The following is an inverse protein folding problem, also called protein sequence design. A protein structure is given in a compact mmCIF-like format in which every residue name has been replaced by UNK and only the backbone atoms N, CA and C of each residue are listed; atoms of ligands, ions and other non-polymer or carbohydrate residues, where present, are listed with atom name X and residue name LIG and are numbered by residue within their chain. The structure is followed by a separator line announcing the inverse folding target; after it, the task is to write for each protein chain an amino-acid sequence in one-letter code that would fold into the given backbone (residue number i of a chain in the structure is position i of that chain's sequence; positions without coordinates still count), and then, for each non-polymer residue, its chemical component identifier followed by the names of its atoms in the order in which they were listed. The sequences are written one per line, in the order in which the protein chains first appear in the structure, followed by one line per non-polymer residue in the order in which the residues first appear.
data_IF_590515650419
#
_entry.id   IF_590515650419
#
_cell.length_a   1.000
_cell.length_b   1.000
_cell.length_c   1.000
_cell.angle_alpha   90.00
_cell.angle_beta   90.00
_cell.angle_gamma   90.00
#
_symmetry.space_group_name_H-M   'P 1'
#
loop_
_entity.id
_entity.type
_entity.pdbx_description
1 polymer ?
#
# COMPACT_ATOMS: atom_id res chain seq x y z
N UNK A 1 6.03 -3.04 -26.09
CA UNK A 1 6.23 -1.98 -24.96
C UNK A 1 4.80 -1.12 -24.89
N UNK A 2 3.59 -1.58 -25.21
CA UNK A 2 1.71 -1.16 -24.94
C UNK A 2 1.37 -1.97 -23.96
N UNK A 3 1.51 -2.44 -23.02
CA UNK A 3 0.74 -2.85 -22.14
C UNK A 3 0.67 -2.15 -20.73
N UNK A 4 1.49 -1.10 -20.69
CA UNK A 4 1.66 -0.63 -19.45
C UNK A 4 0.67 0.97 -19.14
N UNK A 5 0.82 1.53 -20.78
CA UNK A 5 -0.27 2.89 -20.99
C UNK A 5 -1.70 2.30 -21.34
N UNK A 6 -2.23 1.43 -21.78
CA UNK A 6 -3.78 0.78 -21.73
C UNK A 6 -3.91 0.83 -20.19
N UNK A 7 -3.26 0.14 -19.15
CA UNK A 7 -3.28 -0.36 -18.01
C UNK A 7 -4.01 0.95 -17.11
N UNK A 8 -3.32 1.92 -17.13
CA UNK A 8 -3.26 3.32 -16.75
C UNK A 8 -4.80 4.23 -17.04
N UNK A 9 -4.80 3.89 -18.56
CA UNK A 9 -6.09 4.67 -18.88
C UNK A 9 -7.47 4.06 -18.11
N UNK A 10 -7.41 2.87 -18.04
CA UNK A 10 -8.80 2.09 -17.73
C UNK A 10 -8.53 2.27 -16.06
N UNK A 11 -7.22 2.09 -15.46
CA UNK A 11 -7.60 2.91 -14.03
C UNK A 11 -7.72 4.47 -13.83
N UNK A 12 -7.09 5.07 -14.32
CA UNK A 12 -7.84 6.85 -13.94
C UNK A 12 -9.64 6.91 -15.10
N UNK A 13 -10.26 5.67 -15.58
CA UNK A 13 -11.33 5.31 -15.79
C UNK A 13 -12.15 5.10 -14.98
N UNK A 14 -12.00 3.83 -14.02
CA UNK A 14 -12.67 3.44 -12.80
C UNK A 14 -12.64 4.18 -11.67
N UNK A 15 -11.48 4.84 -11.77
CA UNK A 15 -11.58 6.27 -10.12
C UNK A 15 -12.69 6.94 -10.05
N UNK A 16 -12.87 7.50 -11.82
CA UNK A 16 -14.51 8.31 -12.21
C UNK A 16 -15.57 7.77 -11.44
N UNK A 17 -15.86 6.44 -10.74
CA UNK A 17 -17.09 5.93 -10.07
C UNK A 17 -16.73 5.97 -8.46
N UNK A 18 -15.33 6.88 -8.10
CA UNK A 18 -15.96 7.16 -6.97
C UNK A 18 -16.18 8.84 -6.81
N UNK A 19 -17.48 8.76 -6.03
CA UNK A 19 -17.96 10.23 -6.13
C UNK A 19 -17.00 11.44 -5.68
N UNK A 20 -15.89 10.69 -4.60
CA UNK A 20 -14.91 11.79 -3.52
C UNK A 20 -13.87 11.70 -4.65
N UNK A 21 -13.53 11.27 -5.47
CA UNK A 21 -12.00 11.30 -5.89
C UNK A 21 -12.41 12.03 -7.53
N UNK A 22 -11.43 13.34 -7.54
CA UNK A 22 -11.34 14.50 -8.64
C UNK A 22 -10.18 14.04 -9.68
N UNK A 23 -10.56 13.35 -10.64
CA UNK A 23 -9.78 13.12 -11.37
C UNK A 23 -9.15 13.89 -12.86
N UNK A 24 -9.92 14.92 -12.61
CA UNK A 24 -9.96 16.34 -13.96
C UNK A 24 -8.98 17.14 -13.36
N UNK A 25 -8.37 17.21 -12.25
CA UNK A 25 -6.85 17.94 -12.09
C UNK A 25 -5.75 17.31 -13.28
N UNK A 26 -5.36 18.78 -13.24
CA UNK A 26 -3.91 18.06 -14.74
C UNK A 26 -3.56 16.91 -13.74
N UNK A 27 -2.27 16.60 -14.51
CA UNK A 27 -1.45 15.23 -14.43
C UNK A 27 -1.07 14.74 -12.99
N UNK A 28 -0.59 16.14 -12.36
CA UNK A 28 0.49 16.09 -11.11
C UNK A 28 -0.80 16.30 -10.09
N UNK A 29 -2.17 17.07 -10.28
CA UNK A 29 -3.11 16.94 -8.61
C UNK A 29 -4.30 15.85 -8.62
N UNK A 30 -4.50 14.85 -8.91
CA UNK A 30 -5.60 14.34 -8.34
C UNK A 30 -5.67 14.33 -7.32
N UNK A 31 -7.53 15.14 -7.01
CA UNK A 31 -7.57 14.87 -5.25
C UNK A 31 -8.32 13.26 -5.52
N UNK A 32 -7.94 12.49 -4.31
CA UNK A 32 -8.50 11.31 -4.06
C UNK A 32 -9.29 11.60 -2.55
N UNK A 33 -9.30 12.87 -2.44
CA UNK A 33 -10.17 13.18 -1.33
C UNK A 33 -11.15 14.41 -1.16
N UNK A 34 -12.63 14.47 -1.80
CA UNK A 34 -13.13 15.96 -2.12
C UNK A 34 -14.72 15.44 -1.89
N UNK A 35 -14.64 15.46 -0.34
CA UNK A 35 -16.16 15.52 -0.04
C UNK A 35 -16.95 16.79 0.18
N UNK A 36 -18.57 16.25 -0.15
CA UNK A 36 -19.50 18.04 -0.24
C UNK A 36 -19.43 18.50 1.01
N UNK A 37 -19.25 18.15 2.49
CA UNK A 37 -19.13 18.55 3.35
C UNK A 37 -18.60 17.56 4.34
N UNK A 38 -17.23 17.81 5.13
CA UNK A 38 -16.20 17.43 5.69
C UNK A 38 -16.71 17.62 7.49
N UNK A 39 -17.42 18.31 7.78
CA UNK A 39 -18.57 17.85 9.12
C UNK A 39 -18.94 16.91 9.34
N UNK A 40 -20.08 16.04 8.07
CA UNK A 40 -21.08 15.05 8.26
C UNK A 40 -20.26 13.74 8.14
N UNK A 41 -20.24 13.10 9.33
CA UNK A 41 -20.45 11.72 9.56
C UNK A 41 -20.61 10.78 7.89
N UNK A 42 -22.50 11.00 7.74
CA UNK A 42 -22.80 9.75 6.90
C UNK A 42 -22.09 10.64 5.24
N UNK A 43 -21.85 11.71 4.96
CA UNK A 43 -20.95 11.82 3.77
C UNK A 43 -19.54 10.74 3.78
N UNK A 44 -18.67 11.12 4.67
CA UNK A 44 -17.91 9.62 4.95
C UNK A 44 -17.94 8.58 4.97
N UNK A 45 -19.23 7.91 5.64
CA UNK A 45 -19.74 6.79 5.49
C UNK A 45 -20.48 6.28 4.41
N UNK A 46 -20.65 6.79 3.53
CA UNK A 46 -21.14 6.71 2.09
C UNK A 46 -20.11 6.43 0.88
N UNK A 47 -19.18 7.52 1.43
CA UNK A 47 -17.92 7.14 0.51
C UNK A 47 -17.45 6.04 0.75
N UNK A 48 -17.26 5.61 2.19
CA UNK A 48 -16.70 4.19 2.25
C UNK A 48 -17.47 3.14 1.52
N UNK A 49 -18.82 2.97 1.40
CA UNK A 49 -19.92 1.84 1.07
C UNK A 49 -19.19 2.29 -0.37
N UNK A 50 -19.08 3.48 -1.18
CA UNK A 50 -18.88 3.60 -2.83
C UNK A 50 -17.23 2.77 -2.63
N UNK A 51 -16.91 2.96 -2.20
CA UNK A 51 -15.13 2.06 -2.39
C UNK A 51 -15.47 0.66 -1.90
N UNK A 52 -16.07 0.53 -0.83
CA UNK A 52 -16.26 -1.04 -0.58
C UNK A 52 -16.79 -1.69 -2.09
N UNK A 53 -18.33 -1.36 -2.62
CA UNK A 53 -18.35 -1.87 -3.86
C UNK A 53 -17.39 -1.29 -5.09
N UNK A 54 -16.39 -0.44 -4.96
CA UNK A 54 -15.96 -0.30 -5.96
C UNK A 54 -14.72 -1.47 -6.00
N UNK A 55 -14.37 -2.37 -5.15
CA UNK A 55 -13.18 -3.08 -4.55
C UNK A 55 -14.09 -4.46 -4.68
N UNK A 56 -15.74 -4.57 -4.81
CA UNK A 56 -16.61 -5.59 -5.08
C UNK A 56 -16.36 -5.63 -6.88
N UNK A 57 -16.46 -4.51 -7.62
CA UNK A 57 -16.33 -4.80 -8.92
C UNK A 57 -14.94 -4.51 -9.60
N UNK A 58 -14.32 -4.07 -8.89
CA UNK A 58 -12.50 -4.29 -9.39
C UNK A 58 -11.26 -4.73 -8.17
N UNK A 59 -11.45 -5.92 -8.08
CA UNK A 59 -11.07 -6.76 -6.94
C UNK A 59 -9.47 -6.65 -7.06
N UNK A 60 -8.70 -6.28 -8.58
CA UNK A 60 -7.49 -6.09 -8.48
C UNK A 60 -7.05 -4.72 -7.51
N UNK A 61 -8.13 -3.98 -7.70
CA UNK A 61 -7.87 -2.65 -6.79
C UNK A 61 -7.73 -2.51 -5.54
N UNK A 62 -8.36 -3.68 -4.90
CA UNK A 62 -8.37 -3.96 -3.21
C UNK A 62 -7.07 -3.90 -2.60
N UNK A 63 -6.04 -4.59 -3.50
CA UNK A 63 -4.54 -4.37 -2.84
C UNK A 63 -3.55 -3.19 -3.83
N UNK A 64 -4.07 -2.47 -4.15
CA UNK A 64 -4.13 -0.95 -5.39
C UNK A 64 -3.52 0.13 -3.89
N UNK A 65 -2.73 0.74 -3.92
CA UNK A 65 -2.24 2.15 -3.01
C UNK A 65 -3.56 3.31 -2.81
N UNK A 66 -4.72 2.97 -3.00
CA UNK A 66 -5.69 3.94 -3.39
C UNK A 66 -6.15 4.17 -1.82
N UNK A 67 -6.38 3.74 -1.21
CA UNK A 67 -6.87 3.40 0.13
C UNK A 67 -5.85 4.60 0.98
N UNK A 68 -4.57 4.23 0.37
CA UNK A 68 -3.32 5.48 1.55
C UNK A 68 -3.38 6.45 0.38
N UNK A 69 -3.62 6.95 -0.93
CA UNK A 69 -4.04 7.80 -1.36
C UNK A 69 -5.11 8.62 -0.78
N UNK A 70 -5.99 8.24 -0.50
CA UNK A 70 -7.22 8.67 0.11
C UNK A 70 -6.63 9.11 1.36
N UNK A 71 -5.95 8.45 2.07
CA UNK A 71 -5.97 8.86 3.87
C UNK A 71 -4.72 9.95 3.88
N UNK A 72 -4.08 9.98 2.76
CA UNK A 72 -2.31 11.15 2.70
C UNK A 72 -3.28 12.41 2.19
N UNK A 73 -4.39 12.48 1.24
CA UNK A 73 -5.15 13.49 1.01
C UNK A 73 -5.79 13.95 1.67
N UNK A 74 -6.57 13.23 2.73
CA UNK A 74 -7.28 13.29 4.03
C UNK A 74 -6.59 14.75 4.75
N UNK A 75 -5.22 13.89 4.91
CA UNK A 75 -4.31 14.38 6.17
C UNK A 75 -3.80 15.82 5.26
N UNK A 76 -3.14 16.24 3.86
CA UNK A 76 -2.50 17.20 3.39
C UNK A 76 -3.90 18.09 3.30
N UNK A 77 -5.28 18.25 3.47
CA UNK A 77 -6.40 19.17 3.38
C UNK A 77 -6.83 19.23 4.82
N UNK A 78 -6.20 18.65 5.62
CA UNK A 78 -6.17 19.19 7.36
C UNK A 78 -7.76 18.39 7.94
N UNK A 79 -8.29 17.39 6.73
CA UNK A 79 -9.64 16.47 7.11
C UNK A 79 -9.73 15.57 7.99
N UNK A 80 -8.05 14.92 8.01
CA UNK A 80 -7.91 13.73 8.69
C UNK A 80 -8.66 13.15 10.02
N UNK A 81 -9.10 14.17 11.10
CA UNK A 81 -9.75 14.16 12.26
C UNK A 81 -10.94 14.58 11.51
N UNK A 82 -11.37 15.14 10.82
CA UNK A 82 -12.85 15.69 10.69
C UNK A 82 -14.01 13.93 10.27
N UNK A 83 -15.20 15.05 10.69
CA UNK A 83 -16.00 14.22 10.86
C UNK A 83 -16.54 13.12 9.44
N UNK A 84 -16.71 13.93 8.51
CA UNK A 84 -16.49 12.97 7.39
C UNK A 84 -15.43 11.40 7.05
N UNK A 85 -13.87 11.92 7.70
CA UNK A 85 -12.88 11.02 8.21
C UNK A 85 -13.16 10.15 8.91
N UNK A 86 -13.88 10.18 9.91
CA UNK A 86 -14.55 9.42 10.79
C UNK A 86 -15.19 8.52 10.67
N UNK A 87 -16.66 9.19 10.11
CA UNK A 87 -17.11 8.34 8.93
C UNK A 87 -17.11 7.28 8.16
N UNK A 88 -16.07 7.71 7.49
CA UNK A 88 -15.10 6.66 6.73
C UNK A 88 -14.04 5.57 7.09
N UNK A 89 -13.67 6.04 7.90
CA UNK A 89 -12.80 5.03 8.70
C UNK A 89 -13.85 4.14 9.68
N UNK A 90 -14.57 4.43 9.94
CA UNK A 90 -16.02 3.47 10.78
C UNK A 90 -16.37 2.90 10.29
N UNK A 91 -16.48 2.68 8.72
CA UNK A 91 -16.76 1.63 7.73
C UNK A 91 -16.01 1.06 7.25
N UNK A 92 -15.06 1.46 6.40
CA UNK A 92 -13.31 1.01 6.18
C UNK A 92 -12.78 0.18 7.05
N UNK A 93 -12.98 0.44 7.91
CA UNK A 93 -11.88 -0.66 9.32
C UNK A 93 -12.74 -2.01 9.49
N UNK A 94 -13.82 -2.15 9.76
CA UNK A 94 -14.30 -3.42 9.88
C UNK A 94 -13.98 -4.59 8.16
N UNK A 95 -14.20 -3.61 7.19
CA UNK A 95 -13.58 -4.61 5.61
C UNK A 95 -12.30 -4.74 5.47
N UNK A 96 -11.48 -3.61 5.90
CA UNK A 96 -10.16 -3.78 6.35
C UNK A 96 -9.83 -5.35 7.54
N UNK A 97 -10.32 -6.42 6.85
CA UNK A 97 -9.42 -7.48 7.26
C UNK A 97 -8.08 -7.40 7.32
N UNK A 98 -7.81 -7.26 8.57
CA UNK A 98 -6.30 -7.88 9.05
C UNK A 98 -6.78 -9.64 9.04
N UNK A 99 -6.23 -9.85 7.66
CA UNK A 99 -5.81 -11.65 7.65
C UNK A 99 -5.18 -12.11 8.24
N UNK A 100 -5.57 -12.14 9.79
CA UNK A 100 -4.90 -13.18 10.49
C UNK A 100 -5.86 -14.38 9.88
N UNK A 101 -6.67 -14.76 9.21
CA UNK A 101 -6.68 -15.62 8.61
C UNK A 101 -6.25 -16.16 7.25
N UNK A 102 -5.43 -15.35 6.37
CA UNK A 102 -5.03 -15.77 5.17
C UNK A 102 -3.00 -15.87 5.70
N UNK A 103 -2.95 -16.06 7.34
CA UNK A 103 -2.16 -17.10 7.48
C UNK A 103 -2.09 -18.35 7.61
N UNK A 104 -3.55 -18.78 7.53
CA UNK A 104 -3.83 -20.69 7.42
C UNK A 104 -4.07 -21.33 6.26
N UNK A 105 -4.50 -20.24 5.14
CA UNK A 105 -4.77 -21.06 3.89
C UNK A 105 -3.94 -21.16 2.63
N UNK A 106 -2.33 -20.09 3.33
CA UNK A 106 -1.39 -20.96 2.52
C UNK A 106 -0.45 -22.12 2.93
N UNK A 107 -0.36 -22.63 4.39
CA UNK A 107 0.04 -23.23 5.06
C UNK A 107 -0.21 -24.71 4.74
N UNK A 108 -1.57 -25.00 3.80
CA UNK A 108 -1.89 -26.12 4.01
C UNK A 108 -1.80 -26.30 2.06
N UNK A 109 0.01 -27.31 1.49
CA UNK A 109 -0.02 -27.75 0.82
C UNK A 109 1.70 -28.98 1.39
N UNK A 110 0.95 -29.81 1.92
CA UNK A 110 2.06 -31.07 1.46
C UNK A 110 2.93 -31.18 2.67
N UNK A 111 2.95 -31.84 3.99
CA UNK A 111 3.49 -32.59 4.53
C UNK A 111 4.08 -33.94 3.77
N UNK A 112 5.02 -34.25 3.61
CA UNK A 112 5.81 -35.89 3.47
C UNK A 112 5.18 -36.07 2.02
N UNK A 113 5.78 -36.42 1.41
CA UNK A 113 6.58 -37.78 0.53
C UNK A 113 8.32 -37.24 0.47
N UNK A 114 9.02 -38.24 1.39
CA UNK A 114 10.50 -38.11 1.34
C UNK A 114 10.82 -38.86 -0.25
N UNK A 115 11.20 -37.88 -1.21
CA UNK A 115 12.34 -38.37 -2.27
C UNK A 115 13.26 -37.34 -2.59
N UNK A 116 14.33 -37.66 -2.81
CA UNK A 116 15.83 -36.94 -3.02
C UNK A 116 15.67 -35.98 -3.90
N UNK A 117 15.96 -35.10 -3.52
CA UNK A 117 15.92 -34.06 -5.04
C UNK A 117 17.23 -33.14 -4.66
N UNK A 118 17.89 -32.58 -5.88
CA UNK A 118 19.62 -32.27 -5.94
C UNK A 118 19.75 -30.39 -5.46
N UNK A 119 20.64 -30.05 -5.14
CA UNK A 119 20.65 -28.75 -4.29
C UNK A 119 20.30 -27.63 -5.11
N UNK A 120 19.00 -27.15 -4.48
CA UNK A 120 18.01 -26.44 -5.70
C UNK A 120 19.34 -25.01 -5.35
N UNK A 121 19.31 -24.60 -6.90
CA UNK A 121 19.78 -22.95 -6.70
C UNK A 121 18.92 -22.35 -6.21
N UNK A 122 20.26 -21.44 -4.98
CA UNK A 122 19.58 -20.37 -4.47
C UNK A 122 19.10 -19.19 -5.03
N UNK A 123 17.59 -19.48 -5.57
CA UNK A 123 16.81 -17.85 -5.99
C UNK A 123 17.04 -16.83 -4.67
N UNK A 124 18.12 -15.67 -5.62
CA UNK A 124 18.30 -14.96 -4.49
C UNK A 124 17.03 -14.13 -3.90
N UNK A 125 16.52 -14.63 -2.56
CA UNK A 125 15.51 -13.63 -1.84
C UNK A 125 15.47 -12.51 -2.45
N UNK A 126 14.59 -12.10 -2.62
CA UNK A 126 13.87 -10.45 -3.16
C UNK A 126 13.20 -9.75 -2.07
N UNK A 127 13.51 -8.86 -1.61
CA UNK A 127 13.62 -8.25 0.09
C UNK A 127 12.81 -7.20 -0.61
N UNK A 128 11.15 -7.35 -1.10
CA UNK A 128 9.99 -6.71 -1.01
C UNK A 128 9.48 -5.99 -0.05
N UNK A 129 9.02 -4.93 0.12
CA UNK A 129 8.03 -4.27 1.20
C UNK A 129 7.37 -5.71 1.83
N UNK A 130 6.60 -6.29 1.02
CA UNK A 130 5.65 -7.32 1.13
C UNK A 130 6.63 -8.36 2.32
N UNK A 131 7.97 -8.82 1.57
CA UNK A 131 8.91 -9.88 2.42
C UNK A 131 9.00 -9.15 3.60
N UNK A 132 9.40 -7.92 3.74
CA UNK A 132 10.13 -6.88 4.58
C UNK A 132 8.93 -6.88 5.89
N UNK A 133 7.51 -6.50 5.02
CA UNK A 133 7.08 -6.14 6.58
C UNK A 133 6.07 -7.71 6.97
N UNK A 134 6.28 -8.63 6.64
CA UNK A 134 6.01 -10.04 6.74
C UNK A 134 6.80 -10.50 8.23
N UNK A 135 8.20 -10.34 7.75
CA UNK A 135 9.34 -10.53 8.47
C UNK A 135 9.47 -9.70 9.92
N UNK A 136 8.80 -8.65 9.53
CA UNK A 136 8.58 -7.64 10.83
C UNK A 136 7.30 -7.44 11.87
N UNK A 137 6.20 -8.76 11.22
CA UNK A 137 5.22 -8.95 12.01
C UNK A 137 4.14 -7.87 11.84
N UNK A 138 4.51 -7.01 10.76
CA UNK A 138 3.98 -5.37 10.62
C UNK A 138 3.04 -5.26 9.03
N UNK A 139 1.95 -3.97 9.21
CA UNK A 139 1.63 -4.23 7.77
C UNK A 139 2.08 -3.72 6.80
N UNK A 140 2.23 -3.32 5.27
CA UNK A 140 2.68 -2.82 4.68
C UNK A 140 2.85 -1.41 4.71
N UNK A 141 1.12 -0.95 4.99
CA UNK A 141 0.86 0.66 5.45
C UNK A 141 2.15 0.83 6.06
N UNK A 142 1.99 0.48 7.72
CA UNK A 142 2.95 0.71 8.60
C UNK A 142 4.04 0.58 8.32
N UNK A 143 4.70 -0.63 7.85
CA UNK A 143 6.51 0.09 7.03
C UNK A 143 6.16 1.15 5.99
N UNK A 144 5.18 1.26 5.03
CA UNK A 144 5.36 2.33 4.15
C UNK A 144 5.53 3.77 4.73
N UNK A 145 4.69 3.94 5.70
CA UNK A 145 4.53 4.98 6.85
C UNK A 145 6.36 5.41 7.46
N UNK A 146 6.60 4.34 8.21
CA UNK A 146 8.22 4.18 9.00
C UNK A 146 9.22 4.42 7.80
N UNK A 147 9.12 4.00 6.20
CA UNK A 147 10.18 4.43 5.59
C UNK A 147 9.85 5.93 5.25
N UNK A 148 9.00 6.39 5.38
CA UNK A 148 8.38 7.81 4.96
C UNK A 148 9.14 8.71 5.95
N UNK A 149 9.14 8.32 7.22
CA UNK A 149 9.30 8.77 8.38
C UNK A 149 10.90 8.81 8.64
N UNK A 150 11.61 7.55 7.78
CA UNK A 150 13.17 7.80 7.61
C UNK A 150 13.63 8.92 6.74
N UNK A 151 12.92 9.57 5.89
CA UNK A 151 12.99 9.97 4.01
C UNK A 151 13.32 8.92 3.45
N UNK A 152 13.03 7.53 3.57
CA UNK A 152 13.87 7.12 2.41
C UNK A 152 13.01 6.71 1.31
N UNK A 153 11.67 7.14 1.46
CA UNK A 153 10.49 6.88 -0.11
C UNK A 153 9.94 8.48 0.33
N UNK A 154 9.63 9.10 -0.74
CA UNK A 154 8.65 9.92 -0.62
C UNK A 154 7.15 9.82 -0.64
N UNK A 155 6.19 10.44 0.60
CA UNK A 155 4.93 10.20 0.66
C UNK A 155 4.02 10.11 -0.60
N UNK A 156 4.26 11.18 -1.38
CA UNK A 156 3.51 11.71 -2.82
C UNK A 156 3.62 9.73 -3.72
N UNK A 157 4.68 10.03 -4.10
CA UNK A 157 5.04 9.01 -5.19
C UNK A 157 5.45 7.49 -4.86
N UNK A 158 5.81 7.38 -3.75
CA UNK A 158 6.18 6.25 -2.98
C UNK A 158 7.92 5.95 -3.76
N UNK A 159 8.17 6.93 -3.99
CA UNK A 159 9.48 6.54 -4.82
C UNK A 159 10.92 6.88 -4.03
N UNK A 160 11.80 5.92 -3.94
CA UNK A 160 12.95 5.92 -3.47
C UNK A 160 13.48 7.60 -3.34
N UNK A 161 13.83 8.05 -2.23
CA UNK A 161 14.53 9.38 -2.24
C UNK A 161 16.34 9.41 -2.62
N UNK A 162 16.32 9.83 -3.40
CA UNK A 162 18.17 10.28 -3.78
C UNK A 162 19.22 9.54 -2.41
N UNK A 163 19.30 10.43 -1.60
CA UNK A 163 19.60 9.57 -0.45
C UNK A 163 19.59 8.05 -0.29
N UNK A 164 18.11 7.70 -0.17
CA UNK A 164 18.27 6.21 -0.18
C UNK A 164 18.89 5.40 -0.86
N UNK A 165 19.17 5.84 -2.01
CA UNK A 165 19.54 5.13 -3.22
C UNK A 165 20.92 5.43 -3.40
N UNK A 166 21.71 6.89 -2.74
CA UNK A 166 22.98 6.47 -2.78
C UNK A 166 23.70 6.10 -1.32
N UNK A 167 22.76 6.12 -0.39
CA UNK A 167 23.39 5.41 0.60
C UNK A 167 23.23 4.15 0.56
N UNK A 168 22.73 3.46 -0.80
CA UNK A 168 22.37 2.13 -0.72
C UNK A 168 21.02 1.21 0.20
N UNK A 169 20.21 2.03 0.54
CA UNK A 169 19.67 1.38 1.73
C UNK A 169 18.08 0.61 0.83
N UNK A 170 18.00 1.20 -0.37
CA UNK A 170 16.66 0.66 -1.55
C UNK A 170 17.55 0.55 -2.76
N UNK A 171 16.85 0.00 -3.36
CA UNK A 171 17.38 0.29 -4.90
C UNK A 171 16.23 -0.57 -5.96
N UNK A 172 16.01 0.15 -7.35
CA UNK A 172 14.99 0.33 -8.07
C UNK A 172 15.17 -1.23 -8.53
N UNK A 173 13.91 -1.47 -8.45
CA UNK A 173 13.58 -3.06 -9.25
C UNK A 173 11.59 -2.77 -9.47
N UNK A 174 11.40 -3.05 -10.66
CA UNK A 174 10.64 -2.84 -11.97
C UNK A 174 9.74 -3.90 -11.56
N UNK A 175 10.02 -4.74 -11.14
CA UNK A 175 9.59 -6.40 -10.31
C UNK A 175 8.70 -6.15 -9.59
N UNK A 176 9.35 -5.64 -8.64
CA UNK A 176 8.59 -5.55 -7.27
C UNK A 176 7.33 -4.42 -7.43
N UNK A 177 6.28 -4.56 -6.69
CA UNK A 177 4.99 -3.97 -6.36
C UNK A 177 4.84 -2.16 -6.33
N UNK A 178 6.26 -1.47 -5.34
CA UNK A 178 6.58 -0.52 -5.09
C UNK A 178 7.61 0.00 -6.06
N UNK A 179 7.92 -0.98 -7.31
CA UNK A 179 9.03 -0.13 -7.90
C UNK A 179 10.55 -0.27 -7.32
N UNK A 180 11.05 -0.83 -5.62
CA UNK A 180 11.84 -0.81 -5.11
C UNK A 180 12.01 -2.47 -4.38
N UNK A 181 13.41 -1.94 -3.90
CA UNK A 181 13.35 -3.42 -2.94
C UNK A 181 14.52 -3.11 -1.98
N UNK A 182 14.44 -3.61 -0.75
CA UNK A 182 15.58 -3.26 0.63
C UNK A 182 16.94 -4.35 -0.37
N UNK A 183 17.90 -3.53 -0.02
CA UNK A 183 19.13 -3.99 -0.18
C UNK A 183 19.80 -4.99 1.21
N UNK A 184 20.62 -5.37 1.48
CA UNK A 184 20.81 -6.38 2.76
C UNK A 184 21.19 -5.12 3.59
N UNK A 185 21.90 -4.09 3.19
CA UNK A 185 22.19 -3.23 4.40
C UNK A 185 20.61 -2.15 4.93
N UNK A 186 19.73 -2.12 3.70
CA UNK A 186 18.52 -1.41 4.35
C UNK A 186 17.52 -2.66 4.89
N UNK A 187 17.88 -3.74 4.75
CA UNK A 187 16.97 -5.35 5.29
C UNK A 187 17.60 -4.97 6.89
N UNK A 188 18.92 -4.59 7.20
CA UNK A 188 19.33 -4.82 8.34
C UNK A 188 19.34 -3.40 9.39
N UNK A 189 19.38 -2.20 8.87
CA UNK A 189 18.68 -1.06 9.29
C UNK A 189 17.42 -1.06 9.96
N UNK A 190 16.58 -1.46 8.76
CA UNK A 190 14.86 -1.62 9.04
C UNK A 190 14.97 -2.16 10.33
N UNK A 191 15.31 -2.98 10.20
CA UNK A 191 14.70 -4.18 11.60
C UNK A 191 15.40 -3.78 12.56
N UNK A 192 16.61 -3.01 12.56
CA UNK A 192 17.52 -2.51 13.86
C UNK A 192 16.69 -1.27 14.22
N UNK A 193 16.29 -0.36 13.73
CA UNK A 193 15.29 0.45 13.68
C UNK A 193 13.76 0.51 14.24
N UNK A 194 13.05 -0.90 13.79
CA UNK A 194 11.78 -1.45 13.73
C UNK A 194 11.58 -1.90 15.30
N UNK A 195 12.67 -2.47 15.62
CA UNK A 195 12.81 -3.34 16.99
C UNK A 195 12.95 -2.13 17.85
N UNK A 196 13.76 -1.05 18.17
CA UNK A 196 14.29 0.45 18.73
C UNK A 196 13.03 0.91 19.41
N UNK A 197 11.86 0.74 18.04
CA UNK A 197 10.60 1.65 18.21
C UNK A 197 9.56 0.86 18.75
N UNK A 198 9.40 -0.76 19.25
CA UNK A 198 8.48 -1.09 19.70
C UNK A 198 9.17 -2.22 21.38
N UNK A 199 10.20 -1.61 21.49
CA UNK A 199 10.73 -2.17 22.83
C UNK A 199 10.45 -0.78 23.06
#
# INVERSE_FOLDING_TARGET
MMCSLVRKEHIMSWLKELSFVDTTGAKKNHSFWKVSDPSDFLVGANAAFELLNFYQRYPEMKHSPLLYRITNDMNRSGLLSSESAKGFFSKITPHISFDAANEIDYLSTKSQEQLSVPPEKKERRIASIENISKELRTTTLRLLNFLTLLNWIDDQTLIPSTDALDNRVLRLNKKSQFGFVFTKKGEDLIKRKYRLLND
#
